data_IF_526389432124
#
_entry.id   IF_526389432124
#
_cell.length_a   1.000
_cell.length_b   1.000
_cell.length_c   1.000
_cell.angle_alpha   90.00
_cell.angle_beta   90.00
_cell.angle_gamma   90.00
#
_symmetry.space_group_name_H-M   'P 1'
#
loop_
_entity.id
_entity.type
_entity.pdbx_description
1 polymer ?
#
# COMPACT_ATOMS: atom_id res chain seq x y z
N UNK A 1 14.64 33.26 12.41
CA UNK A 1 13.72 31.84 11.89
C UNK A 1 13.25 30.82 13.42
N UNK A 2 12.03 30.98 13.82
CA UNK A 2 11.59 30.49 14.88
C UNK A 2 11.35 28.47 14.68
N UNK A 3 11.50 27.99 15.67
CA UNK A 3 10.79 26.61 15.13
C UNK A 3 10.02 26.18 16.19
N UNK A 4 8.93 25.83 16.02
CA UNK A 4 7.45 25.63 16.97
C UNK A 4 7.92 23.75 16.77
N UNK A 5 8.02 23.54 18.54
CA UNK A 5 7.65 21.75 18.52
C UNK A 5 6.18 21.38 18.61
N UNK A 6 5.66 20.66 17.92
CA UNK A 6 3.81 20.08 18.45
C UNK A 6 4.07 18.76 18.23
N UNK A 7 3.55 18.24 19.50
CA UNK A 7 3.41 17.11 20.02
C UNK A 7 2.03 16.52 19.40
N UNK A 8 1.01 17.31 19.45
CA UNK A 8 -0.12 16.89 18.81
C UNK A 8 -0.59 17.74 17.44
N UNK A 9 -0.17 16.59 16.18
CA UNK A 9 -0.52 17.57 14.87
C UNK A 9 -1.83 17.47 14.61
N UNK A 10 -2.37 19.24 14.41
CA UNK A 10 -3.56 19.45 14.26
C UNK A 10 -3.69 18.92 12.48
N UNK A 11 -5.33 18.59 12.11
CA UNK A 11 -5.22 18.89 10.57
C UNK A 11 -4.95 19.86 10.12
N UNK A 12 -5.37 21.30 10.63
CA UNK A 12 -5.07 22.82 9.67
C UNK A 12 -3.34 22.76 9.96
N UNK A 13 -2.39 22.36 10.52
CA UNK A 13 -1.65 22.52 10.41
C UNK A 13 -0.86 21.43 9.26
N UNK A 14 -1.16 20.30 9.23
CA UNK A 14 -0.61 19.17 8.49
C UNK A 14 -1.17 19.45 6.86
N UNK A 15 -2.20 20.11 7.06
CA UNK A 15 -2.72 20.39 5.27
C UNK A 15 -2.00 21.60 5.18
N UNK A 16 -1.78 22.97 5.98
CA UNK A 16 -0.91 23.69 5.32
C UNK A 16 0.47 23.47 4.80
N UNK A 17 0.92 22.25 5.60
CA UNK A 17 2.51 22.06 5.56
C UNK A 17 2.46 20.61 4.25
N UNK A 18 1.48 20.17 3.89
CA UNK A 18 0.90 18.81 2.54
C UNK A 18 0.70 20.33 1.53
N UNK A 19 -0.14 21.22 1.95
CA UNK A 19 -0.46 22.70 0.63
C UNK A 19 1.27 22.71 0.10
N UNK A 20 2.02 23.22 0.68
CA UNK A 20 3.82 23.54 0.55
C UNK A 20 4.15 22.60 0.42
N UNK A 21 4.06 21.38 -0.03
CA UNK A 21 4.45 20.10 -0.25
C UNK A 21 4.28 20.19 -1.90
N UNK A 22 2.92 20.13 -2.12
CA UNK A 22 2.57 19.83 -3.53
C UNK A 22 3.20 20.58 -4.28
N UNK A 23 2.92 22.24 -3.71
CA UNK A 23 3.42 23.38 -4.64
C UNK A 23 4.61 23.30 -5.01
N UNK A 24 5.79 22.52 -4.02
CA UNK A 24 6.82 22.24 -4.27
C UNK A 24 6.85 20.82 -5.27
N UNK A 25 6.37 20.34 -5.12
CA UNK A 25 6.35 19.09 -5.86
C UNK A 25 6.18 19.37 -7.32
N UNK A 26 5.02 19.83 -7.35
CA UNK A 26 4.48 20.22 -9.14
C UNK A 26 5.32 20.64 -10.55
N UNK A 27 6.43 21.34 -9.83
CA UNK A 27 7.10 21.83 -10.21
C UNK A 27 8.42 20.19 -10.74
N UNK A 28 8.21 19.37 -10.72
CA UNK A 28 8.47 17.63 -11.14
C UNK A 28 7.88 16.99 -11.35
N UNK A 29 6.82 17.25 -10.92
CA UNK A 29 6.21 15.48 -10.63
C UNK A 29 4.93 16.12 -11.39
N UNK A 30 3.76 15.52 -12.41
CA UNK A 30 2.38 15.60 -12.47
C UNK A 30 1.92 14.75 -11.59
N UNK A 31 1.20 15.16 -10.91
CA UNK A 31 0.55 14.46 -9.25
C UNK A 31 -0.95 13.76 -10.36
N UNK A 32 -1.43 14.30 -11.19
CA UNK A 32 -2.68 14.21 -11.78
C UNK A 32 -3.08 13.00 -12.02
N UNK A 33 -2.64 11.78 -12.09
CA UNK A 33 -2.95 10.64 -11.84
C UNK A 33 -2.96 9.52 -10.87
N UNK A 34 -2.46 10.96 -9.96
CA UNK A 34 -2.51 9.85 -7.95
C UNK A 34 -3.94 9.72 -7.62
N UNK A 35 -3.92 8.55 -6.92
CA UNK A 35 -5.10 8.85 -6.44
C UNK A 35 -5.39 6.85 -5.76
N UNK A 36 -6.28 6.80 -4.79
CA UNK A 36 -6.69 5.66 -3.94
C UNK A 36 -7.41 4.97 -5.03
N UNK A 37 -7.43 3.64 -4.79
CA UNK A 37 -8.61 2.36 -5.38
C UNK A 37 -8.57 1.57 -3.89
N UNK A 38 -9.05 1.04 -3.77
CA UNK A 38 -10.07 -0.16 -3.30
C UNK A 38 -10.73 -1.42 -3.90
N UNK A 39 -10.46 -2.46 -3.11
CA UNK A 39 -10.77 -3.34 -3.44
C UNK A 39 -11.62 -4.05 -2.70
N UNK A 40 -12.85 -4.37 -2.23
CA UNK A 40 -13.51 -4.82 -1.53
C UNK A 40 -14.44 -6.49 -1.51
N UNK A 41 -14.56 -7.61 -0.83
CA UNK A 41 -15.18 -8.43 -0.78
C UNK A 41 -16.30 -8.37 0.32
N UNK A 42 -17.76 -8.62 -0.14
CA UNK A 42 -18.76 -8.99 1.14
C UNK A 42 -19.17 -9.78 1.49
N UNK A 43 -20.04 -10.33 2.30
CA UNK A 43 -20.85 -11.63 2.42
C UNK A 43 -22.38 -11.21 2.08
N UNK A 44 -23.04 -12.03 1.77
CA UNK A 44 -24.43 -11.97 1.71
C UNK A 44 -24.98 -10.92 2.05
N UNK A 45 -24.62 -10.43 3.68
CA UNK A 45 -25.37 -9.62 4.80
C UNK A 45 -24.70 -8.49 4.51
N UNK A 46 -23.73 -8.43 3.27
CA UNK A 46 -23.61 -7.24 3.39
C UNK A 46 -21.48 -6.93 3.83
N UNK A 47 -21.71 -7.63 5.08
CA UNK A 47 -20.22 -7.21 5.75
C UNK A 47 -19.08 -7.77 5.14
N UNK A 48 -18.26 -6.07 4.99
CA UNK A 48 -16.97 -6.73 4.62
C UNK A 48 -16.44 -8.04 5.29
N UNK A 49 -15.34 -8.64 4.36
CA UNK A 49 -15.13 -10.01 4.35
C UNK A 49 -13.16 -9.77 4.11
N UNK A 50 -13.13 -9.17 3.50
CA UNK A 50 -12.03 -8.69 3.07
C UNK A 50 -11.59 -7.48 2.14
N UNK A 51 -10.47 -6.81 1.87
CA UNK A 51 -10.29 -5.54 1.31
C UNK A 51 -9.14 -5.07 1.12
N UNK A 52 -8.60 -4.62 0.48
CA UNK A 52 -7.27 -3.57 -0.27
C UNK A 52 -7.44 -2.16 -0.24
N UNK A 53 -6.21 -1.75 0.11
CA UNK A 53 -7.04 -0.07 -0.36
C UNK A 53 -5.09 0.02 -0.76
N UNK A 54 -5.05 0.35 -1.71
CA UNK A 54 -3.53 1.06 -2.38
C UNK A 54 -4.00 2.21 -2.72
N UNK A 55 -2.41 3.07 -3.20
CA UNK A 55 -2.66 4.37 -3.57
C UNK A 55 -1.63 5.04 -4.81
N UNK A 56 -2.25 4.84 -6.09
CA UNK A 56 -0.81 4.99 -7.40
C UNK A 56 -0.51 6.27 -7.22
N UNK A 57 0.88 5.68 -7.21
CA UNK A 57 1.85 7.32 -7.00
C UNK A 57 2.60 6.82 -8.56
N UNK A 58 2.28 8.10 -9.34
CA UNK A 58 2.73 7.58 -11.35
C UNK A 58 2.77 6.26 -11.48
N UNK A 59 3.87 5.93 -11.71
CA UNK A 59 4.04 3.82 -12.49
C UNK A 59 3.63 3.00 -11.30
N UNK A 60 3.32 3.75 -10.12
CA UNK A 60 3.70 2.46 -9.05
C UNK A 60 2.43 2.63 -8.38
N UNK A 61 1.86 1.10 -7.61
CA UNK A 61 0.88 1.05 -6.83
C UNK A 61 1.31 0.71 -5.33
N UNK A 62 1.18 1.74 -4.69
CA UNK A 62 1.68 1.19 -3.16
C UNK A 62 0.33 0.19 -2.53
N UNK A 63 0.43 -0.46 -2.05
CA UNK A 63 -0.59 -1.37 -1.50
C UNK A 63 -0.25 -0.53 0.20
N UNK A 64 -1.25 0.15 0.79
CA UNK A 64 -1.42 0.55 1.79
C UNK A 64 -2.06 -0.39 2.81
N UNK A 65 -3.50 -1.02 2.94
CA UNK A 65 -3.65 -1.95 3.63
C UNK A 65 -4.26 -3.45 3.00
N UNK A 66 -3.90 -4.41 3.77
CA UNK A 66 -4.60 -5.71 3.03
C UNK A 66 -5.04 -6.44 4.31
N UNK A 67 -6.52 -6.69 4.31
CA UNK A 67 -7.10 -7.59 5.24
C UNK A 67 -8.30 -8.76 4.96
N UNK A 68 -8.37 -9.67 4.98
CA UNK A 68 -8.83 -11.11 5.06
C UNK A 68 -9.64 -11.45 6.74
N UNK A 69 -10.68 -11.66 6.40
CA UNK A 69 -11.17 -11.96 8.18
C UNK A 69 -10.96 -13.44 8.27
N UNK A 70 -11.14 -13.50 9.80
CA UNK A 70 -10.61 -15.69 9.82
C UNK A 70 -11.94 -16.11 9.24
N UNK A 71 -13.10 -15.78 8.87
CA UNK A 71 -13.94 -16.64 8.32
C UNK A 71 -13.27 -16.99 6.92
N UNK A 72 -12.69 -15.71 5.91
CA UNK A 72 -12.73 -15.93 4.52
C UNK A 72 -11.05 -16.45 4.43
N UNK A 73 -10.79 -16.71 5.48
CA UNK A 73 -9.00 -17.32 5.17
C UNK A 73 -9.33 -18.84 4.66
N UNK A 74 -7.88 -18.85 4.05
CA UNK A 74 -8.03 -20.26 3.14
C UNK A 74 -8.68 -20.49 1.93
N UNK A 75 -9.33 -19.30 1.29
CA UNK A 75 -10.12 -19.13 0.23
C UNK A 75 -9.83 -18.23 -0.71
N UNK A 76 -8.19 -18.18 -0.75
CA UNK A 76 -7.24 -17.67 -1.70
C UNK A 76 -7.79 -16.34 -1.58
N UNK A 77 -8.70 -15.42 -0.95
CA UNK A 77 -9.32 -14.13 -1.54
C UNK A 77 -8.01 -12.95 -1.03
N UNK A 78 -7.18 -13.65 -0.27
CA UNK A 78 -5.75 -12.49 -0.30
C UNK A 78 -5.17 -12.46 -1.82
N UNK A 79 -4.68 -13.68 -2.21
CA UNK A 79 -4.32 -14.06 -3.89
C UNK A 79 -5.19 -13.15 -4.67
N UNK A 80 -6.64 -13.22 -4.79
CA UNK A 80 -7.62 -12.21 -5.21
C UNK A 80 -7.45 -10.58 -5.16
N UNK A 81 -6.98 -10.21 -4.04
CA UNK A 81 -7.15 -8.87 -3.52
C UNK A 81 -6.27 -8.31 -4.54
N UNK A 82 -5.07 -8.99 -4.01
CA UNK A 82 -3.47 -8.69 -4.80
C UNK A 82 -3.89 -8.25 -6.26
N UNK A 83 -4.28 -9.58 -6.96
CA UNK A 83 -4.06 -10.29 -8.20
C UNK A 83 -4.97 -8.93 -8.76
N UNK A 84 -6.33 -8.70 -8.29
CA UNK A 84 -7.68 -7.52 -8.79
C UNK A 84 -6.99 -6.35 -8.90
N UNK A 85 -6.13 -6.12 -7.05
CA UNK A 85 -5.55 -4.74 -7.20
C UNK A 85 -4.20 -4.47 -8.36
N UNK A 86 -3.88 -5.63 -8.47
CA UNK A 86 -2.34 -5.13 -9.77
C UNK A 86 -3.55 -4.93 -11.26
N UNK A 87 -4.80 -5.92 -11.51
CA UNK A 87 -4.99 -5.90 -12.78
C UNK A 87 -5.36 -4.22 -13.06
N UNK A 88 -6.12 -3.67 -11.93
CA UNK A 88 -6.57 -2.35 -11.69
C UNK A 88 -5.63 -1.67 -11.87
N UNK A 89 -4.52 -1.74 -11.11
CA UNK A 89 -3.50 -0.83 -11.46
C UNK A 89 -2.78 -0.53 -12.90
N UNK A 90 -2.55 -1.50 -13.32
CA UNK A 90 -2.28 -1.70 -14.87
C UNK A 90 -3.30 -0.95 -15.37
N UNK A 91 -4.31 -0.72 -15.51
CA UNK A 91 -5.47 0.04 -16.24
C UNK A 91 -5.34 1.37 -15.87
N UNK A 92 -4.88 1.80 -14.70
CA UNK A 92 -4.71 3.26 -14.21
C UNK A 92 -3.24 3.23 -14.87
N UNK A 93 -2.28 2.49 -15.14
CA UNK A 93 -0.71 2.97 -15.93
C UNK A 93 -0.13 2.71 -15.14
N UNK A 94 -0.10 2.01 -14.01
CA UNK A 94 0.93 1.57 -13.25
C UNK A 94 1.91 0.33 -13.95
N UNK A 95 3.35 0.15 -13.45
CA UNK A 95 3.61 -0.65 -13.99
C UNK A 95 4.48 -1.68 -12.65
N UNK A 96 4.63 -1.08 -11.60
CA UNK A 96 5.39 -1.76 -11.04
C UNK A 96 4.14 -1.69 -9.21
N UNK A 97 4.69 -2.92 -8.11
CA UNK A 97 4.25 -2.41 -6.97
C UNK A 97 4.64 -2.72 -5.67
N UNK A 98 4.44 -2.26 -4.96
CA UNK A 98 5.30 -2.31 -3.88
C UNK A 98 4.28 -2.63 -1.99
N UNK A 99 4.89 -2.96 -1.68
CA UNK A 99 4.06 -3.48 0.12
C UNK A 99 5.13 -3.44 0.85
N UNK A 100 4.69 -2.98 1.98
CA UNK A 100 5.20 -3.51 3.52
C UNK A 100 4.66 -4.07 4.74
N UNK A 101 5.17 -5.21 5.11
CA UNK A 101 4.11 -5.76 6.03
C UNK A 101 5.37 -5.91 7.76
N UNK A 102 4.96 -5.69 8.86
CA UNK A 102 5.65 -5.66 10.11
C UNK A 102 5.20 -7.47 10.33
N UNK A 103 4.67 -8.58 9.66
CA UNK A 103 3.94 -9.64 9.73
C UNK A 103 5.15 -10.35 9.00
N UNK A 104 6.12 -11.39 9.51
CA UNK A 104 6.34 -12.34 9.32
C UNK A 104 5.64 -13.58 8.69
N UNK A 105 4.13 -13.30 9.55
CA UNK A 105 3.12 -14.70 8.83
C UNK A 105 3.00 -13.76 6.95
N UNK A 106 2.89 -12.60 6.92
CA UNK A 106 2.58 -12.09 5.99
C UNK A 106 3.83 -12.42 4.95
N UNK A 107 4.83 -12.57 5.32
CA UNK A 107 5.96 -12.43 4.58
C UNK A 107 5.90 -13.55 3.01
N UNK A 108 6.13 -14.77 3.22
CA UNK A 108 5.65 -15.83 2.53
C UNK A 108 4.41 -15.64 1.43
N UNK A 109 3.11 -15.39 2.26
CA UNK A 109 2.06 -14.69 1.47
C UNK A 109 2.90 -14.17 0.29
N UNK A 110 3.24 -12.53 0.30
CA UNK A 110 3.63 -11.94 -0.94
C UNK A 110 4.50 -12.52 -1.41
N UNK A 111 5.89 -12.74 -0.85
CA UNK A 111 6.55 -14.01 -2.09
C UNK A 111 5.96 -14.58 -2.60
N UNK A 112 4.72 -15.52 -2.21
CA UNK A 112 4.09 -16.06 -3.11
C UNK A 112 3.17 -15.35 -4.48
N UNK A 113 2.61 -14.15 -3.82
CA UNK A 113 2.24 -13.36 -4.96
C UNK A 113 3.25 -12.75 -5.91
N UNK A 114 4.40 -13.32 -6.16
CA UNK A 114 5.74 -12.44 -7.04
C UNK A 114 6.17 -11.64 -6.10
N UNK A 115 6.14 -11.07 -5.37
CA UNK A 115 6.70 -10.12 -4.93
C UNK A 115 8.07 -10.52 -4.23
N UNK A 116 8.91 -9.49 -4.29
CA UNK A 116 10.48 -9.46 -3.97
C UNK A 116 11.03 -8.83 -2.88
N UNK A 117 11.46 -9.68 -1.53
CA UNK A 117 11.94 -9.18 -0.53
C UNK A 117 13.15 -8.04 -0.60
N UNK A 118 13.07 -6.95 -0.42
CA UNK A 118 14.37 -5.93 -1.19
C UNK A 118 14.97 -5.46 0.26
N UNK A 119 14.33 -5.30 1.48
CA UNK A 119 14.89 -4.73 2.82
C UNK A 119 14.32 -4.90 3.78
N UNK A 120 14.76 -5.37 5.26
CA UNK A 120 14.35 -5.33 6.21
C UNK A 120 14.55 -4.23 7.12
N UNK A 121 13.63 -3.77 8.24
CA UNK A 121 14.12 -2.95 8.95
C UNK A 121 13.86 -3.71 10.51
N UNK A 122 15.15 -3.54 11.11
CA UNK A 122 15.24 -4.05 12.42
C UNK A 122 14.91 -3.66 13.55
N UNK A 123 14.25 -3.96 14.48
CA UNK A 123 13.39 -3.79 15.74
C UNK A 123 12.55 -2.22 15.27
N UNK A 124 11.45 -2.85 14.09
CA UNK A 124 9.81 -2.15 13.91
C UNK A 124 8.97 -3.19 13.83
N UNK A 125 8.16 -2.50 14.67
CA UNK A 125 8.16 -1.63 15.46
C UNK A 125 8.83 -1.67 16.74
N UNK A 126 9.18 -2.91 17.78
CA UNK A 126 9.73 -3.21 18.85
C UNK A 126 10.96 -4.02 18.22
N UNK A 127 11.40 -4.14 19.48
CA UNK A 127 12.65 -5.01 19.52
C UNK A 127 12.25 -6.31 19.42
N UNK A 128 13.14 -6.57 18.60
CA UNK A 128 13.02 -8.14 18.01
C UNK A 128 11.88 -8.69 16.50
N UNK A 129 11.21 -7.31 16.26
CA UNK A 129 10.47 -7.12 15.22
C UNK A 129 11.18 -6.80 14.02
N UNK A 130 10.34 -7.06 12.79
CA UNK A 130 11.19 -6.34 11.26
C UNK A 130 9.96 -5.38 10.27
N UNK A 131 10.34 -5.04 9.81
CA UNK A 131 9.16 -4.08 8.83
C UNK A 131 10.15 -4.67 7.38
N UNK A 132 9.24 -5.30 6.81
CA UNK A 132 9.99 -6.07 5.68
C UNK A 132 9.23 -5.25 4.67
N UNK A 133 10.04 -5.23 3.26
CA UNK A 133 9.83 -4.13 1.97
C UNK A 133 9.85 -4.74 1.02
N UNK A 134 8.57 -5.35 0.04
CA UNK A 134 8.86 -5.73 -0.76
C UNK A 134 8.56 -5.42 -2.11
N UNK A 135 8.71 -5.69 -3.19
CA UNK A 135 8.56 -4.93 -4.65
C UNK A 135 7.95 -5.87 -5.60
N UNK A 136 7.04 -5.55 -6.67
CA UNK A 136 6.93 -6.57 -7.80
C UNK A 136 7.19 -5.49 -8.64
N UNK A 137 7.87 -5.94 -9.52
CA UNK A 137 8.47 -4.74 -11.21
C UNK A 137 7.53 -5.65 -11.85
N UNK A 138 7.16 -4.79 -13.47
CA UNK A 138 6.85 -5.18 -14.48
C UNK A 138 5.67 -6.03 -14.78
N UNK A 139 4.05 -5.54 -13.63
CA UNK A 139 3.09 -6.02 -13.36
C UNK A 139 2.46 -6.39 -14.44
N UNK A 140 2.94 -6.41 -16.08
CA UNK A 140 2.59 -6.27 -17.22
C UNK A 140 2.94 -7.39 -17.91
N UNK A 141 4.44 -8.16 -16.91
CA UNK A 141 5.03 -9.51 -17.16
C UNK A 141 4.48 -10.65 -17.16
N UNK A 142 3.92 -11.07 -17.95
CA UNK A 142 2.98 -12.57 -17.45
C UNK A 142 3.71 -13.64 -16.87
N UNK A 143 5.07 -13.44 -16.41
CA UNK A 143 5.79 -14.89 -15.79
C UNK A 143 5.04 -15.70 -14.55
#
# INVERSE_FOLDING_TARGET
MAIEIATQVTEQDKEELLSGLRRYNQQFIDGSGWGQVGIYSRNEAGAMIGGLIGTQKGLWLCIDFLWVSEEARGARLGSTLIRTAEEQAQRMGCRHAQVDTVSFLALPFYLKQGYELKFSLPDYPEEGMQRHYLIKLNLNDPR
#
